data_IF_453646541454
#
_entry.id   IF_453646541454
#
_cell.length_a   1.000
_cell.length_b   1.000
_cell.length_c   1.000
_cell.angle_alpha   90.00
_cell.angle_beta   90.00
_cell.angle_gamma   90.00
#
_symmetry.space_group_name_H-M   'P 1'
#
loop_
_entity.id
_entity.type
_entity.pdbx_description
1 polymer ?
#
# COMPACT_ATOMS: atom_id res chain seq x y z
N UNK A 1 -11.25 -11.19 12.14
CA UNK A 1 -11.33 -10.42 10.95
C UNK A 1 -11.39 -9.54 12.10
N UNK A 2 -11.80 -8.38 13.00
CA UNK A 2 -12.66 -7.63 13.85
C UNK A 2 -11.44 -6.72 13.84
N UNK A 3 -9.87 -6.95 14.22
CA UNK A 3 -9.13 -6.74 14.82
C UNK A 3 -7.75 -6.95 14.14
N UNK A 4 -7.87 -7.49 13.17
CA UNK A 4 -6.74 -8.07 12.12
C UNK A 4 -7.30 -7.25 11.06
N UNK A 5 -5.95 -6.78 10.92
CA UNK A 5 -5.34 -5.70 9.55
C UNK A 5 -3.95 -6.01 8.63
N UNK A 6 -4.57 -6.37 7.33
CA UNK A 6 -3.40 -6.85 5.77
C UNK A 6 -3.03 -5.87 5.38
N UNK A 7 -1.85 -6.18 6.23
CA UNK A 7 -0.65 -4.79 5.25
C UNK A 7 -0.27 -5.39 3.66
N UNK A 8 -0.57 -5.00 2.29
CA UNK A 8 -0.31 -5.47 1.27
C UNK A 8 1.10 -4.52 1.26
N UNK A 9 1.85 -4.89 0.83
CA UNK A 9 3.21 -4.07 0.55
C UNK A 9 3.84 -4.47 -0.87
N UNK A 10 3.84 -3.74 -1.88
CA UNK A 10 5.16 -3.76 -2.36
C UNK A 10 6.75 -3.68 -2.51
N UNK A 11 7.58 -4.23 -2.85
CA UNK A 11 8.49 -4.57 -2.32
C UNK A 11 9.85 -4.27 -3.59
N UNK A 12 9.29 -3.86 -4.47
CA UNK A 12 9.65 -3.27 -5.33
C UNK A 12 11.16 -2.04 -5.24
N UNK A 13 11.01 -1.49 -4.30
CA UNK A 13 11.37 -0.66 -3.56
C UNK A 13 11.58 -0.89 -2.21
N UNK A 14 12.52 -1.54 -1.99
CA UNK A 14 12.44 -2.53 -0.58
C UNK A 14 12.80 -1.42 0.92
N UNK A 15 13.87 -0.89 0.53
CA UNK A 15 14.09 0.26 1.71
C UNK A 15 12.76 1.22 1.65
N UNK A 16 12.40 1.57 0.81
CA UNK A 16 10.99 2.44 1.22
C UNK A 16 9.79 2.04 1.89
N UNK A 17 9.27 1.05 1.06
CA UNK A 17 8.59 0.15 1.31
C UNK A 17 8.81 -0.22 3.48
N UNK A 18 9.69 -0.42 3.34
CA UNK A 18 10.24 -1.10 4.77
C UNK A 18 10.03 0.13 5.54
N UNK A 19 10.51 1.38 5.48
CA UNK A 19 10.47 2.34 6.29
C UNK A 19 8.91 2.56 6.12
N UNK A 20 8.02 2.76 5.16
CA UNK A 20 6.35 2.76 5.71
C UNK A 20 5.66 1.87 6.33
N UNK A 21 5.82 0.80 6.31
CA UNK A 21 6.05 -0.18 6.82
C UNK A 21 5.93 -0.29 8.60
N UNK A 22 7.21 -0.19 9.14
CA UNK A 22 7.72 0.37 10.07
C UNK A 22 6.95 1.83 10.62
N UNK A 23 6.35 2.93 9.96
CA UNK A 23 6.15 3.79 10.80
C UNK A 23 4.99 3.65 10.85
N UNK A 24 4.07 2.93 9.72
CA UNK A 24 2.39 2.56 10.19
C UNK A 24 2.23 1.42 11.94
N UNK A 25 3.25 0.81 11.67
CA UNK A 25 3.20 -0.44 12.63
C UNK A 25 3.98 0.25 14.10
N UNK A 26 4.56 1.49 14.14
CA UNK A 26 4.81 1.98 15.77
C UNK A 26 3.67 2.65 15.74
N UNK A 27 2.55 3.72 15.00
CA UNK A 27 1.93 4.27 14.89
C UNK A 27 0.73 3.68 15.47
N UNK A 28 0.35 2.64 15.46
CA UNK A 28 -0.92 1.83 15.30
C UNK A 28 -1.47 1.43 16.74
N UNK A 29 -2.10 1.50 17.20
CA UNK A 29 -3.11 0.69 18.51
C UNK A 29 -2.41 -0.83 18.64
N UNK A 30 -2.11 -0.72 20.10
CA UNK A 30 -1.28 -2.73 20.04
C UNK A 30 -2.84 -3.24 19.67
N UNK A 31 -4.17 -2.72 20.46
CA UNK A 31 -5.19 -4.04 19.93
C UNK A 31 -5.49 -4.25 18.48
N UNK A 32 -4.64 -3.95 17.38
CA UNK A 32 -4.70 -4.63 16.31
C UNK A 32 -3.39 -5.98 16.13
N UNK A 33 -3.67 -6.87 15.36
CA UNK A 33 -3.03 -7.80 14.90
C UNK A 33 -3.05 -6.94 13.66
N UNK A 34 -1.54 -7.29 12.66
CA UNK A 34 -0.95 -7.00 11.91
C UNK A 34 -0.32 -7.97 11.14
N UNK A 35 -0.77 -8.30 9.78
CA UNK A 35 -0.78 -9.47 8.75
C UNK A 35 0.14 -8.91 7.37
N UNK A 36 1.41 -9.29 7.56
CA UNK A 36 1.63 -8.74 6.05
C UNK A 36 1.94 -9.73 4.98
N UNK A 37 1.73 -9.47 4.18
CA UNK A 37 1.56 -10.11 2.49
C UNK A 37 2.30 -8.70 1.86
N UNK A 38 3.56 -9.59 0.87
CA UNK A 38 4.26 -8.96 0.29
C UNK A 38 4.16 -9.17 -1.51
N UNK A 39 4.01 -8.29 -2.28
CA UNK A 39 3.87 -8.52 -3.39
C UNK A 39 4.95 -7.84 -4.24
N UNK A 40 5.15 -7.99 -5.60
CA UNK A 40 6.31 -7.55 -6.36
C UNK A 40 6.18 -6.15 -6.35
N UNK A 41 4.89 -5.79 -7.13
CA UNK A 41 5.06 -4.24 -7.62
C UNK A 41 3.71 -3.56 -7.26
N UNK A 42 3.33 -2.61 -7.37
CA UNK A 42 2.18 -1.52 -6.91
C UNK A 42 0.67 -2.12 -7.37
N UNK A 43 1.19 -2.60 -8.85
CA UNK A 43 0.29 -2.77 -9.61
C UNK A 43 -0.35 -4.34 -9.62
N UNK A 44 0.44 -5.07 -8.56
CA UNK A 44 -0.06 -6.25 -7.41
C UNK A 44 -1.30 -6.43 -6.64
N UNK A 45 -0.59 -4.96 -6.15
CA UNK A 45 -1.70 -4.98 -4.85
C UNK A 45 -3.09 -4.77 -4.61
N UNK A 46 -3.74 -4.35 -6.04
CA UNK A 46 -5.07 -4.46 -6.10
C UNK A 46 -6.01 -6.02 -6.15
N UNK A 47 -5.02 -7.08 -6.77
CA UNK A 47 -4.84 -8.33 -6.57
C UNK A 47 -5.20 -8.98 -5.49
N UNK A 48 -3.99 -8.57 -4.88
CA UNK A 48 -3.42 -9.45 -3.88
C UNK A 48 -5.04 -9.33 -2.36
N UNK A 49 -5.30 -7.80 -2.07
CA UNK A 49 -6.26 -7.26 -1.45
C UNK A 49 -7.48 -7.89 -2.07
N UNK A 50 -7.90 -7.75 -3.16
CA UNK A 50 -8.85 -8.77 -3.55
C UNK A 50 -9.33 -9.94 -3.03
N UNK A 51 -8.23 -10.75 -3.09
CA UNK A 51 -7.80 -11.94 -3.16
C UNK A 51 -8.56 -11.93 -1.44
N UNK A 52 -7.91 -11.59 -0.88
CA UNK A 52 -7.83 -11.29 1.02
C UNK A 52 -9.35 -11.21 1.25
N UNK A 53 -10.45 -10.55 1.07
CA UNK A 53 -11.58 -9.71 1.25
C UNK A 53 -12.60 -10.85 1.79
N UNK A 54 -12.18 -12.07 1.93
CA UNK A 54 -13.29 -12.78 2.70
C UNK A 54 -12.29 -13.05 3.74
N UNK A 55 -11.13 -12.67 4.24
CA UNK A 55 -10.29 -12.60 5.58
C UNK A 55 -10.23 -11.94 6.47
N UNK A 56 -10.09 -10.44 5.69
CA UNK A 56 -9.76 -9.20 6.23
C UNK A 56 -11.23 -8.39 5.87
N UNK A 57 -11.51 -7.56 6.32
CA UNK A 57 -12.09 -6.15 5.86
C UNK A 57 -11.21 -4.52 6.16
N UNK A 58 -10.19 -4.84 6.77
CA UNK A 58 -9.38 -3.65 7.00
C UNK A 58 -7.95 -3.87 6.76
N UNK A 59 -7.40 -3.14 5.55
CA UNK A 59 -6.22 -3.17 4.23
C UNK A 59 -5.55 -1.72 4.88
N UNK A 60 -3.95 -2.09 4.68
CA UNK A 60 -3.52 -0.82 4.18
C UNK A 60 -2.68 -1.35 3.40
N UNK A 61 -2.85 -0.31 2.01
CA UNK A 61 -1.71 -0.57 0.72
C UNK A 61 -0.27 0.44 0.66
N UNK A 62 0.50 -0.20 0.92
CA UNK A 62 1.89 0.12 0.65
C UNK A 62 2.49 -0.14 -0.12
N UNK A 63 3.40 1.08 -0.79
CA UNK A 63 4.04 0.92 -1.69
C UNK A 63 5.02 2.26 -2.59
N UNK A 64 5.62 2.32 -3.74
CA UNK A 64 6.12 3.26 -4.00
C UNK A 64 6.15 3.15 -6.03
N UNK A 65 5.11 4.39 -6.41
CA UNK A 65 5.87 4.31 -7.92
C UNK A 65 6.27 5.98 -8.43
N UNK A 66 7.10 5.73 -8.67
CA UNK A 66 8.02 6.80 -8.85
C UNK A 66 8.73 6.75 -10.50
N UNK A 67 8.54 8.04 -10.81
CA UNK A 67 8.65 8.50 -12.51
C UNK A 67 9.56 8.02 -13.04
N UNK A 68 9.87 7.19 -14.11
CA UNK A 68 11.13 6.77 -14.33
C UNK A 68 11.45 8.13 -15.52
N UNK A 69 12.00 7.91 -16.75
CA UNK A 69 11.84 8.44 -18.22
C UNK A 69 10.42 8.10 -18.83
N UNK A 70 9.70 7.47 -18.88
CA UNK A 70 8.49 7.32 -19.32
C UNK A 70 7.30 7.43 -18.96
N UNK A 71 6.14 7.16 -19.79
CA UNK A 71 4.72 7.59 -18.96
C UNK A 71 4.35 6.69 -18.26
N UNK A 72 5.00 5.63 -17.95
CA UNK A 72 4.40 3.93 -17.76
C UNK A 72 3.64 4.74 -16.16
N UNK A 73 4.36 5.51 -15.45
CA UNK A 73 3.93 6.40 -14.20
C UNK A 73 2.97 6.74 -14.25
N UNK A 74 2.45 7.21 -14.81
CA UNK A 74 0.90 7.80 -14.82
C UNK A 74 -0.58 6.58 -15.13
N UNK A 75 0.17 5.60 -15.81
CA UNK A 75 -0.74 4.63 -15.86
C UNK A 75 -0.94 3.77 -15.06
N UNK A 76 -0.33 3.39 -14.12
CA UNK A 76 0.78 2.82 -12.80
C UNK A 76 -0.26 3.41 -11.90
N UNK A 77 -0.22 4.71 -12.03
CA UNK A 77 -0.17 5.44 -10.49
C UNK A 77 -1.94 5.19 -10.37
N UNK A 78 -2.40 6.19 -11.59
CA UNK A 78 -3.84 6.14 -11.84
C UNK A 78 -4.66 4.95 -12.04
N UNK A 79 -4.15 3.29 -12.52
CA UNK A 79 -4.49 2.24 -12.33
C UNK A 79 -4.86 1.55 -10.60
N UNK A 80 -4.16 2.01 -9.87
CA UNK A 80 -3.49 1.44 -8.48
C UNK A 80 -4.60 2.11 -7.96
N UNK A 81 -5.07 3.65 -7.99
CA UNK A 81 -5.80 4.47 -7.29
C UNK A 81 -7.39 4.10 -7.37
N UNK A 82 -7.54 3.82 -8.78
CA UNK A 82 -8.91 3.73 -9.73
C UNK A 82 -9.12 2.41 -8.63
N UNK A 83 -8.61 1.48 -8.84
CA UNK A 83 -8.35 0.13 -8.46
C UNK A 83 -8.99 0.08 -6.87
N UNK A 84 -7.68 0.41 -6.13
CA UNK A 84 -8.43 0.74 -4.62
C UNK A 84 -9.38 1.15 -4.34
N UNK A 85 -9.94 2.52 -5.03
CA UNK A 85 -11.12 3.19 -4.81
C UNK A 85 -12.79 2.30 -5.45
N UNK A 86 -12.29 1.31 -6.24
CA UNK A 86 -13.38 0.58 -6.77
C UNK A 86 -13.41 -0.47 -5.80
N UNK A 87 -12.32 -1.36 -5.30
CA UNK A 87 -12.66 -2.39 -4.41
C UNK A 87 -13.20 -1.86 -2.87
N UNK A 88 -12.78 -0.58 -2.75
CA UNK A 88 -13.23 -0.09 -1.27
C UNK A 88 -15.01 -0.05 -0.96
N UNK A 89 -15.39 0.39 -2.33
CA UNK A 89 -16.80 0.76 -2.91
C UNK A 89 -17.50 -0.96 -2.77
N UNK A 90 -16.72 -1.96 -3.99
CA UNK A 90 -17.61 -3.30 -4.34
C UNK A 90 -17.38 -4.33 -3.39
N UNK A 91 -16.63 -3.83 -2.55
CA UNK A 91 -16.13 -4.99 -1.16
C UNK A 91 -16.90 -4.53 0.10
N UNK A 92 -16.93 -3.35 0.25
CA UNK A 92 -17.05 -2.59 1.28
C UNK A 92 -16.50 -2.59 2.48
N UNK A 93 -15.07 -2.49 2.08
CA UNK A 93 -13.71 -2.56 2.91
C UNK A 93 -12.95 -1.47 3.23
N UNK A 94 -12.43 -1.46 4.03
CA UNK A 94 -11.75 -0.01 4.50
C UNK A 94 -9.71 -0.54 4.15
N UNK A 95 -9.16 0.90 3.25
CA UNK A 95 -7.99 0.70 2.77
C UNK A 95 -7.91 1.71 3.04
N UNK A 96 -6.52 1.95 4.34
CA UNK A 96 -5.58 2.58 3.71
C UNK A 96 -4.59 2.96 2.51
N UNK A 97 -4.62 3.95 2.16
CA UNK A 97 -3.71 4.58 0.60
C UNK A 97 -2.27 4.96 0.87
N UNK A 98 -1.28 4.29 1.48
CA UNK A 98 0.53 4.78 1.99
C UNK A 98 0.85 4.32 0.45
N UNK A 99 0.46 4.09 -1.05
CA UNK A 99 1.23 3.89 -2.02
C UNK A 99 1.52 5.41 -2.75
N UNK A 100 2.70 5.94 -2.54
CA UNK A 100 3.99 7.00 -2.88
C UNK A 100 3.58 7.17 -4.12
N UNK A 101 3.25 7.97 -4.43
CA UNK A 101 3.12 8.67 -6.08
C UNK A 101 4.12 9.53 -6.35
N UNK A 102 5.50 9.74 -6.79
CA UNK A 102 6.43 10.78 -6.47
C UNK A 102 6.84 10.47 -7.47
N UNK A 103 7.83 11.71 -8.36
CA UNK A 103 8.49 12.20 -9.62
C UNK A 103 10.24 11.65 -9.54
N UNK A 104 10.64 11.47 -8.08
CA UNK A 104 11.67 11.17 -7.90
C UNK A 104 12.08 10.49 -6.09
N UNK A 105 13.51 9.44 -6.76
CA UNK A 105 13.08 8.30 -5.69
C UNK A 105 13.49 9.27 -4.47
N UNK A 106 14.25 10.49 -4.07
CA UNK A 106 14.67 11.03 -3.25
C UNK A 106 13.66 11.77 -2.35
N UNK A 107 12.39 12.06 -2.89
CA UNK A 107 11.39 13.00 -2.63
C UNK A 107 10.40 11.08 -1.61
N UNK A 108 10.25 9.95 -2.06
CA UNK A 108 10.04 8.83 -1.84
C UNK A 108 11.04 8.55 -0.60
N UNK A 109 11.78 8.86 -0.83
CA UNK A 109 12.55 8.29 0.57
C UNK A 109 12.59 8.85 2.04
N UNK A 110 12.08 10.62 1.60
CA UNK A 110 12.09 11.52 2.47
C UNK A 110 10.37 10.99 3.26
N UNK A 111 9.86 10.95 2.40
CA UNK A 111 8.42 10.32 2.49
C UNK A 111 8.14 9.20 3.82
N UNK A 112 9.39 8.32 3.61
CA UNK A 112 8.94 6.89 4.46
C UNK A 112 9.56 7.33 5.81
N UNK A 113 10.86 7.99 5.64
CA UNK A 113 10.70 8.36 6.98
C UNK A 113 10.30 9.01 8.04
N UNK A 114 8.77 9.70 7.51
CA UNK A 114 7.39 10.36 8.47
C UNK A 114 6.52 9.13 8.78
N UNK A 115 6.31 9.43 9.91
CA UNK A 115 6.03 8.44 10.47
C UNK A 115 4.31 9.16 10.13
N UNK A 116 3.21 8.36 9.47
CA UNK A 116 2.43 8.84 9.25
C UNK A 116 1.12 8.08 10.14
#
# INVERSE_FOLDING_TARGET
MKNNIAIVVSDYYEDISNGLVDGFTNSLDPKFTIDTHNVTGAWEIIHKINSLTDKYDKFVAIGAIIKGGTDHYEYISQGVIDGLIKLTIEKNIYIANCVLNVHDVNDAYDLSLIHI
#
